data_IF_885002554018
#
_entry.id   IF_885002554018
#
_cell.length_a   1.000
_cell.length_b   1.000
_cell.length_c   1.000
_cell.angle_alpha   90.00
_cell.angle_beta   90.00
_cell.angle_gamma   90.00
#
_symmetry.space_group_name_H-M   'P 1'
#
loop_
_entity.id
_entity.type
_entity.pdbx_description
1 polymer ?
#
# COMPACT_ATOMS: atom_id res chain seq x y z
N UNK A 1 10.57 1.99 21.35
CA UNK A 1 9.83 1.61 19.71
C UNK A 1 10.28 0.42 18.66
N UNK A 2 9.46 -0.50 18.93
CA UNK A 2 9.61 -2.22 18.29
C UNK A 2 8.37 -2.22 17.84
N UNK A 3 8.24 -1.56 16.68
CA UNK A 3 7.17 -2.00 15.81
C UNK A 3 8.15 -2.69 14.72
N UNK A 4 8.38 -3.63 14.28
CA UNK A 4 8.80 -4.13 13.28
C UNK A 4 7.85 -4.53 12.52
N UNK A 5 7.24 -3.62 11.29
CA UNK A 5 6.14 -3.89 10.62
C UNK A 5 6.87 -4.06 9.36
N UNK A 6 6.08 -5.86 9.62
CA UNK A 6 6.17 -6.70 8.37
C UNK A 6 6.35 -6.26 7.32
N UNK A 7 4.69 -5.98 7.33
CA UNK A 7 4.39 -5.42 5.98
C UNK A 7 3.99 -3.92 5.98
N UNK A 8 3.97 -3.35 4.37
CA UNK A 8 3.51 -1.86 4.49
C UNK A 8 3.09 -1.14 5.04
N UNK A 9 3.51 0.05 5.85
CA UNK A 9 2.77 0.76 6.99
C UNK A 9 2.10 2.09 6.41
N UNK A 10 1.08 2.24 6.71
CA UNK A 10 -0.14 2.85 6.07
C UNK A 10 0.66 4.29 5.91
N UNK A 11 1.07 4.84 7.39
CA UNK A 11 2.01 6.25 7.57
C UNK A 11 3.39 6.64 6.84
N UNK A 12 3.57 5.64 6.08
CA UNK A 12 4.92 5.51 5.29
C UNK A 12 4.18 6.17 3.61
N UNK A 13 2.49 6.49 3.67
CA UNK A 13 2.21 7.14 2.25
C UNK A 13 2.43 8.26 2.07
N UNK A 14 2.55 8.77 3.61
CA UNK A 14 3.18 10.43 3.37
C UNK A 14 4.32 10.91 2.44
N UNK A 15 5.58 9.74 2.52
CA UNK A 15 6.99 9.89 1.58
C UNK A 15 6.68 10.06 0.18
N UNK A 16 5.88 9.23 -0.13
CA UNK A 16 5.34 8.80 -1.57
C UNK A 16 4.54 10.01 -2.56
N UNK A 17 4.42 11.03 -2.02
CA UNK A 17 3.56 11.96 -2.51
C UNK A 17 3.91 12.74 -3.85
N UNK A 18 5.91 12.61 -3.79
CA UNK A 18 6.26 13.51 -5.11
C UNK A 18 6.89 12.42 -5.80
N UNK A 19 7.13 11.18 -5.82
CA UNK A 19 7.41 10.00 -6.17
C UNK A 19 7.07 9.50 -7.85
N UNK A 20 6.05 10.25 -7.93
CA UNK A 20 5.59 10.43 -9.10
C UNK A 20 4.56 11.51 -10.10
N UNK A 21 4.27 11.11 -11.15
CA UNK A 21 3.73 12.67 -11.81
C UNK A 21 2.07 13.20 -10.60
N UNK A 22 1.68 13.96 -11.68
CA UNK A 22 0.29 14.99 -10.71
C UNK A 22 -1.00 13.78 -10.23
N UNK A 23 -1.05 12.95 -11.06
CA UNK A 23 -2.67 12.16 -10.54
C UNK A 23 -1.98 10.86 -9.43
N UNK A 24 -0.23 10.41 -10.13
CA UNK A 24 -0.30 10.01 -8.49
C UNK A 24 -0.26 10.64 -7.05
N UNK A 25 0.66 11.74 -7.06
CA UNK A 25 0.61 12.55 -6.28
C UNK A 25 -0.84 13.19 -5.94
N UNK A 26 -1.98 12.73 -6.20
CA UNK A 26 -3.53 13.23 -5.84
C UNK A 26 -4.04 11.89 -5.41
N UNK A 27 -3.86 11.10 -5.84
CA UNK A 27 -4.40 9.81 -5.38
C UNK A 27 -3.47 9.67 -3.93
N UNK A 28 -2.34 9.82 -3.44
CA UNK A 28 -1.34 9.86 -2.70
C UNK A 28 -2.31 10.68 -1.39
N UNK A 29 -2.05 11.54 -1.78
CA UNK A 29 -2.91 13.11 -0.45
C UNK A 29 -4.29 12.46 -0.54
N UNK A 30 -5.34 11.84 -1.14
CA UNK A 30 -6.69 11.33 -0.76
C UNK A 30 -6.09 10.08 0.49
N UNK A 31 -5.11 8.78 0.08
CA UNK A 31 -5.15 8.23 1.21
C UNK A 31 -4.32 8.59 1.76
N UNK A 32 -3.77 9.30 2.58
CA UNK A 32 -3.12 9.85 3.72
C UNK A 32 -4.35 10.61 4.85
N UNK A 33 -5.78 11.26 3.77
CA UNK A 33 -6.79 12.05 4.38
C UNK A 33 -7.90 10.78 4.85
N UNK A 34 -7.59 9.23 4.75
CA UNK A 34 -8.00 7.94 4.97
C UNK A 34 -7.59 7.41 6.24
N UNK A 35 -8.30 6.97 7.08
CA UNK A 35 -8.32 6.05 7.95
C UNK A 35 -7.81 4.47 7.41
N UNK A 36 -6.71 3.65 7.92
CA UNK A 36 -6.05 2.78 7.46
C UNK A 36 -7.27 2.44 7.21
N UNK A 37 -8.04 1.73 7.83
CA UNK A 37 -9.01 0.50 7.94
C UNK A 37 -10.16 1.06 7.00
N UNK A 38 -9.91 1.71 6.03
CA UNK A 38 -10.37 2.46 5.14
C UNK A 38 -10.89 1.71 3.56
N UNK A 39 -11.83 1.04 2.96
CA UNK A 39 -10.93 0.07 2.16
C UNK A 39 -9.85 0.75 0.75
N UNK A 40 -9.77 2.13 0.28
CA UNK A 40 -9.31 2.36 -0.07
C UNK A 40 -7.98 2.90 0.28
N UNK A 41 -7.53 2.94 1.42
CA UNK A 41 -6.42 2.76 2.37
C UNK A 41 -5.72 1.73 2.26
N UNK A 42 -6.32 0.09 2.36
CA UNK A 42 -6.47 -1.21 2.79
C UNK A 42 -5.23 -1.57 1.60
N UNK A 43 -6.71 -1.18 0.24
CA UNK A 43 -6.18 -1.05 -1.08
C UNK A 43 -4.56 -0.44 -1.98
N UNK A 44 -4.34 0.76 -0.92
CA UNK A 44 -3.53 0.80 -1.42
C UNK A 44 -1.88 0.48 -0.43
N UNK A 45 -2.32 -0.16 0.45
CA UNK A 45 -1.58 -0.89 1.00
C UNK A 45 -1.29 -2.02 0.54
N UNK A 46 -2.11 -3.02 0.00
CA UNK A 46 -1.95 -4.26 -0.56
C UNK A 46 -0.85 -3.89 -1.79
N UNK A 47 -1.77 -3.18 -2.62
CA UNK A 47 -0.73 -2.59 -3.90
C UNK A 47 0.84 -2.42 -3.68
N UNK A 48 1.27 -1.66 -2.22
CA UNK A 48 2.45 -1.34 -1.78
C UNK A 48 3.03 -2.76 -1.57
N UNK A 49 2.47 -3.63 -0.90
CA UNK A 49 2.98 -4.56 -0.15
C UNK A 49 3.40 -5.43 -1.23
N UNK A 50 2.82 -5.73 -2.64
CA UNK A 50 3.35 -5.90 -3.42
C UNK A 50 4.03 -5.75 -4.24
N UNK A 51 4.00 -4.48 -4.62
CA UNK A 51 4.96 -3.49 -5.08
C UNK A 51 6.60 -3.54 -4.42
N UNK A 52 6.50 -3.69 -3.09
CA UNK A 52 7.86 -3.50 -2.59
C UNK A 52 8.46 -5.13 -2.21
N UNK A 53 7.76 -6.11 -2.49
CA UNK A 53 7.95 -7.66 -2.00
C UNK A 53 8.18 -8.07 -0.62
N UNK A 54 6.91 -6.99 0.43
CA UNK A 54 7.07 -6.96 1.55
C UNK A 54 6.78 -8.32 2.30
N UNK A 55 5.84 -9.06 1.65
CA UNK A 55 5.92 -10.54 2.21
C UNK A 55 6.99 -11.10 2.69
N UNK A 56 8.26 -11.30 2.08
CA UNK A 56 9.60 -11.78 1.87
C UNK A 56 10.62 -10.71 2.60
N UNK A 57 9.88 -9.93 3.60
CA UNK A 57 10.09 -8.55 4.18
C UNK A 57 11.24 -9.35 5.98
N UNK A 58 12.42 -8.98 6.17
CA UNK A 58 12.41 -9.45 7.24
C UNK A 58 13.25 -8.07 8.34
N UNK A 59 13.33 -8.31 9.63
CA UNK A 59 14.06 -7.32 10.33
C UNK A 59 15.37 -6.37 9.88
N UNK A 60 16.15 -7.55 8.81
CA UNK A 60 17.73 -7.10 8.29
C UNK A 60 17.39 -6.45 7.21
N UNK A 61 16.48 -6.84 6.15
CA UNK A 61 15.89 -6.30 4.84
C UNK A 61 15.76 -4.99 5.17
N UNK A 62 14.49 -5.15 6.20
CA UNK A 62 13.95 -3.21 6.98
C UNK A 62 15.40 -2.52 7.13
N UNK A 63 15.93 -2.73 8.01
CA UNK A 63 17.05 -2.03 8.08
C UNK A 63 17.72 -1.57 7.21
N UNK A 64 18.47 -2.50 6.17
CA UNK A 64 19.39 -2.52 5.45
C UNK A 64 18.27 -1.08 4.24
N UNK A 65 17.04 -1.45 3.65
CA UNK A 65 16.32 -0.82 2.71
C UNK A 65 16.13 1.10 3.53
N UNK A 66 16.59 1.45 4.99
CA UNK A 66 16.00 2.28 5.75
C UNK A 66 14.44 2.38 6.12
N UNK A 67 14.18 1.75 6.50
CA UNK A 67 12.59 1.08 6.67
C UNK A 67 11.69 1.40 5.84
N UNK A 68 10.26 1.05 5.60
CA UNK A 68 9.36 0.79 4.93
C UNK A 68 9.12 2.59 3.97
N UNK A 69 9.12 3.97 4.32
CA UNK A 69 9.03 4.66 3.83
C UNK A 69 10.47 5.05 2.66
N UNK A 70 11.42 4.52 2.97
CA UNK A 70 12.96 4.57 2.10
C UNK A 70 12.79 3.74 1.35
N UNK A 71 12.45 2.49 1.69
CA UNK A 71 11.99 1.04 0.69
C UNK A 71 10.92 1.48 -0.19
N UNK A 72 10.05 2.08 -0.14
CA UNK A 72 8.80 2.29 -0.91
C UNK A 72 9.49 3.45 -1.66
N UNK A 73 9.88 4.51 -1.49
CA UNK A 73 10.68 5.66 -2.30
C UNK A 73 11.28 4.90 -3.10
N UNK A 74 12.30 4.62 -2.64
CA UNK A 74 13.35 3.40 -3.45
C UNK A 74 12.57 2.31 -4.47
N UNK A 75 11.88 1.94 -4.42
CA UNK A 75 11.00 0.96 -5.39
C UNK A 75 10.61 1.77 -6.13
N UNK A 76 9.57 2.93 -6.21
CA UNK A 76 8.90 3.53 -7.06
C UNK A 76 10.06 4.55 -7.89
N UNK A 77 11.10 4.93 -7.38
CA UNK A 77 12.27 5.49 -7.80
C UNK A 77 12.59 4.78 -8.74
N UNK A 78 13.20 3.60 -9.00
CA UNK A 78 13.82 2.42 -9.81
C UNK A 78 12.47 1.93 -10.60
N UNK A 79 11.31 2.11 -10.32
CA UNK A 79 10.56 1.08 -11.12
C UNK A 79 10.48 1.78 -13.00
N UNK A 80 10.32 0.76 -13.61
CA UNK A 80 9.98 1.03 -15.12
C UNK A 80 8.67 1.71 -15.29
N UNK A 81 7.70 1.39 -13.83
CA UNK A 81 6.10 1.56 -14.53
C UNK A 81 5.96 2.85 -14.64
N UNK A 82 4.79 3.45 -15.65
CA UNK A 82 4.59 4.12 -15.73
C UNK A 82 3.40 4.76 -14.60
N UNK A 83 3.05 6.33 -14.57
CA UNK A 83 1.91 6.38 -13.42
C UNK A 83 0.86 5.93 -13.76
N UNK A 84 0.36 5.52 -15.39
CA UNK A 84 -0.98 4.75 -15.25
C UNK A 84 -1.14 3.34 -14.80
N UNK A 85 0.46 2.50 -14.84
CA UNK A 85 0.26 1.35 -14.65
C UNK A 85 -0.03 1.31 -13.11
N UNK A 86 0.45 2.17 -12.50
CA UNK A 86 0.75 2.07 -10.95
C UNK A 86 -0.64 2.41 -10.30
N UNK A 87 -1.47 3.30 -11.10
CA UNK A 87 -2.91 3.79 -10.59
C UNK A 87 -3.90 2.58 -11.31
N UNK A 88 -3.29 1.42 -12.33
CA UNK A 88 -4.26 0.24 -12.60
C UNK A 88 -3.86 -0.52 -11.64
N UNK A 89 -2.63 -0.47 -10.45
CA UNK A 89 -2.80 -1.54 -9.82
C UNK A 89 -3.68 -1.33 -8.74
N UNK A 90 -3.59 -0.16 -8.30
CA UNK A 90 -4.09 0.37 -7.20
C UNK A 90 -5.60 0.35 -7.40
N UNK A 91 -5.99 0.18 -9.16
CA UNK A 91 -7.50 -0.08 -9.21
C UNK A 91 -7.79 -1.49 -8.84
N UNK A 92 -6.86 -2.28 -9.39
CA UNK A 92 -6.99 -3.76 -9.35
C UNK A 92 -6.97 -4.34 -7.68
N UNK A 93 -5.93 -3.88 -6.86
CA UNK A 93 -6.35 -4.28 -5.31
C UNK A 93 -7.54 -3.43 -4.74
N UNK A 94 -8.13 -2.27 -5.07
CA UNK A 94 -9.25 -1.74 -4.98
C UNK A 94 -10.66 -3.05 -4.73
N UNK A 95 -10.26 -3.67 -6.20
CA UNK A 95 -11.47 -4.59 -6.78
C UNK A 95 -11.02 -5.70 -5.72
N UNK A 96 -10.33 -6.24 -5.41
CA UNK A 96 -9.72 -7.30 -4.59
C UNK A 96 -10.27 -7.10 -3.06
N UNK A 97 -10.17 -5.95 -2.57
CA UNK A 97 -10.42 -5.46 -1.10
C UNK A 97 -11.89 -5.37 -1.21
N UNK A 98 -12.43 -4.70 -2.28
CA UNK A 98 -13.97 -4.90 -1.93
C UNK A 98 -14.53 -6.33 -2.07
N UNK A 99 -14.26 -7.14 -2.94
CA UNK A 99 -14.35 -8.87 -2.97
C UNK A 99 -14.55 -9.19 -1.58
N UNK A 100 -13.23 -9.45 -1.33
CA UNK A 100 -13.22 -9.76 0.25
C UNK A 100 -14.12 -9.41 1.82
N UNK A 101 -14.02 -7.74 1.19
CA UNK A 101 -14.95 -7.55 2.60
C UNK A 101 -16.36 -7.80 2.16
N UNK A 102 -16.83 -8.21 0.79
CA UNK A 102 -18.45 -8.66 0.47
C UNK A 102 -18.02 -9.81 1.14
N UNK A 103 -17.26 -11.08 1.15
CA UNK A 103 -17.07 -12.06 1.43
C UNK A 103 -17.26 -12.39 2.70
N UNK A 104 -16.40 -11.46 3.58
CA UNK A 104 -15.95 -11.22 5.01
C UNK A 104 -17.32 -11.26 5.80
N UNK A 105 -18.63 -9.84 5.10
CA UNK A 105 -19.36 -9.85 5.52
C UNK A 105 -20.27 -10.76 5.12
N UNK A 106 -20.48 -11.62 4.58
CA UNK A 106 -21.55 -12.62 3.82
C UNK A 106 -20.96 -13.78 5.13
N UNK A 107 -19.87 -14.27 4.81
CA UNK A 107 -19.08 -15.06 6.03
C UNK A 107 -19.75 -14.59 7.51
N UNK A 108 -19.39 -13.94 8.05
CA UNK A 108 -19.92 -13.31 9.40
C UNK A 108 -21.52 -13.37 9.69
N UNK A 109 -22.19 -12.71 8.38
CA UNK A 109 -24.03 -13.37 8.22
C UNK A 109 -24.61 -14.47 8.52
N UNK A 110 -23.37 -15.23 7.64
CA UNK A 110 -23.40 -16.83 7.75
C UNK A 110 -23.57 -17.47 9.04
N UNK A 111 -22.79 -16.97 10.01
CA UNK A 111 -21.67 -17.20 11.74
C UNK A 111 -23.07 -17.10 12.43
N UNK A 112 -23.78 -15.52 12.18
CA UNK A 112 -24.61 -15.34 13.25
C UNK A 112 -26.21 -15.68 13.26
#
# INVERSE_FOLDING_TARGET
>A
MDRTELLYAHWATRSLRNARGPKWKKLVQEIQTLPETHPDALAFQLMMVRLNSCVTCDARKYVEKGGCARCSATTLNFSKETEEALLARFRAARKEIAQTLKEERRAAAKAA
#
